data_IF_092947795088
#
_entry.id   IF_092947795088
#
_cell.length_a   1.000
_cell.length_b   1.000
_cell.length_c   1.000
_cell.angle_alpha   90.00
_cell.angle_beta   90.00
_cell.angle_gamma   90.00
#
_symmetry.space_group_name_H-M   'P 1'
#
loop_
_entity.id
_entity.type
_entity.pdbx_description
1 polymer ?
#
# COMPACT_ATOMS: atom_id res chain seq x y z
N UNK A 1 0.65 -1.54 -17.55
CA UNK A 1 -0.63 -2.62 -17.57
C UNK A 1 -0.91 -2.90 -18.75
N UNK A 2 -0.52 -2.23 -20.27
CA UNK A 2 -0.87 -2.75 -21.43
C UNK A 2 0.01 -3.94 -21.47
N UNK A 3 0.86 -4.02 -21.45
CA UNK A 3 2.20 -5.08 -21.68
C UNK A 3 2.54 -5.85 -20.39
N UNK A 4 1.77 -5.79 -19.37
CA UNK A 4 2.12 -7.06 -17.98
C UNK A 4 0.41 -7.69 -18.17
N UNK A 5 -0.59 -7.39 -17.64
CA UNK A 5 -1.94 -7.78 -17.51
C UNK A 5 -2.34 -8.22 -18.52
N UNK A 6 -2.46 -7.45 -19.86
CA UNK A 6 -2.65 -7.56 -20.96
C UNK A 6 -1.96 -8.92 -22.16
N UNK A 7 -1.10 -9.07 -21.52
CA UNK A 7 0.33 -9.22 -22.82
C UNK A 7 -0.42 -10.67 -23.20
N UNK A 8 -1.52 -11.77 -22.97
CA UNK A 8 -2.21 -12.64 -23.43
C UNK A 8 -2.73 -12.29 -24.57
N UNK A 9 -3.76 -10.88 -24.73
CA UNK A 9 -4.43 -10.61 -25.00
C UNK A 9 -3.86 -10.16 -26.90
N UNK A 10 -4.45 -10.71 -27.66
CA UNK A 10 -3.44 -10.25 -29.47
C UNK A 10 -3.48 -9.13 -29.80
N UNK A 11 -2.47 -8.42 -30.28
CA UNK A 11 -3.17 -7.22 -30.89
C UNK A 11 -3.33 -7.54 -32.51
N UNK A 12 -4.74 -6.62 -32.67
CA UNK A 12 -5.31 -5.23 -32.19
C UNK A 12 -6.03 -5.41 -30.52
N UNK A 13 -6.51 -6.62 -30.45
CA UNK A 13 -8.04 -6.60 -29.67
C UNK A 13 -7.23 -5.63 -28.43
N UNK A 14 -6.11 -6.20 -28.13
CA UNK A 14 -5.34 -5.75 -26.64
C UNK A 14 -5.28 -3.93 -26.72
N UNK A 15 -5.58 -3.45 -27.80
CA UNK A 15 -5.15 -1.77 -28.05
C UNK A 15 -6.89 -1.46 -27.48
N UNK A 16 -7.56 -1.85 -28.08
CA UNK A 16 -9.40 -1.76 -27.91
C UNK A 16 -9.61 -1.90 -26.42
N UNK A 17 -9.50 -3.13 -26.15
CA UNK A 17 -9.74 -3.37 -24.92
C UNK A 17 -8.79 -2.60 -23.64
N UNK A 18 -7.24 -2.69 -23.64
CA UNK A 18 -7.26 -1.27 -22.90
C UNK A 18 -7.51 0.25 -22.72
N UNK A 19 -7.72 0.31 -23.97
CA UNK A 19 -8.66 1.97 -24.28
C UNK A 19 -9.89 1.65 -23.41
N UNK A 20 -10.88 0.74 -23.56
CA UNK A 20 -12.03 0.67 -22.73
C UNK A 20 -12.03 0.13 -21.36
N UNK A 21 -10.58 -0.45 -20.77
CA UNK A 21 -10.57 -0.42 -19.82
C UNK A 21 -9.98 0.84 -19.25
N UNK A 22 -9.10 1.60 -19.58
CA UNK A 22 -8.80 2.95 -19.02
C UNK A 22 -10.33 3.70 -18.83
N UNK A 23 -10.56 4.26 -20.08
CA UNK A 23 -11.87 5.04 -19.54
C UNK A 23 -12.74 4.68 -18.41
N UNK A 24 -13.39 2.96 -18.36
CA UNK A 24 -13.84 3.09 -17.39
C UNK A 24 -13.33 3.11 -16.39
N UNK A 25 -12.48 2.78 -15.73
CA UNK A 25 -11.15 3.37 -14.49
C UNK A 25 -11.20 4.81 -14.29
N UNK A 26 -10.95 5.43 -15.64
CA UNK A 26 -11.17 7.73 -15.60
C UNK A 26 -12.94 7.66 -14.94
N UNK A 27 -13.43 6.86 -15.59
CA UNK A 27 -14.79 7.27 -15.33
C UNK A 27 -15.08 7.18 -13.68
N UNK A 28 -15.00 6.07 -13.17
CA UNK A 28 -15.24 5.56 -12.12
C UNK A 28 -14.09 6.16 -11.04
N UNK A 29 -12.88 6.65 -11.47
CA UNK A 29 -12.00 7.47 -10.38
C UNK A 29 -12.55 8.87 -10.57
N UNK A 30 -13.30 9.38 -11.28
CA UNK A 30 -13.58 11.12 -11.43
C UNK A 30 -14.98 11.00 -10.49
N UNK A 31 -16.20 9.63 -11.11
CA UNK A 31 -17.20 9.28 -10.15
C UNK A 31 -17.01 9.44 -8.58
N UNK A 32 -15.99 8.90 -7.86
CA UNK A 32 -15.20 8.48 -6.73
C UNK A 32 -14.85 9.81 -6.42
N UNK A 33 -14.51 11.05 -6.98
CA UNK A 33 -13.50 12.26 -6.86
C UNK A 33 -12.56 12.08 -6.81
N UNK A 34 -11.86 11.12 -6.70
CA UNK A 34 -10.21 11.08 -6.55
C UNK A 34 -9.93 11.47 -8.17
N UNK A 35 -10.56 11.05 -9.23
CA UNK A 35 -10.13 11.72 -10.53
C UNK A 35 -10.31 13.35 -10.46
N UNK A 36 -10.90 13.57 -10.09
CA UNK A 36 -10.79 15.18 -10.08
C UNK A 36 -9.91 16.23 -9.22
N UNK A 37 -8.88 15.72 -9.12
CA UNK A 37 -7.39 16.47 -8.53
C UNK A 37 -6.44 16.24 -9.16
N UNK A 38 -5.72 17.31 -9.30
CA UNK A 38 -4.24 17.08 -9.99
C UNK A 38 -3.49 16.31 -9.49
N UNK A 39 -2.04 15.80 -10.55
CA UNK A 39 -1.19 14.79 -10.05
C UNK A 39 -0.55 15.70 -8.86
N UNK A 40 0.01 16.80 -8.86
CA UNK A 40 0.59 17.58 -7.68
C UNK A 40 -0.40 17.26 -6.51
N UNK A 41 -1.91 17.24 -6.47
CA UNK A 41 -2.88 17.09 -5.21
C UNK A 41 -2.53 15.71 -5.10
N UNK A 42 -2.75 14.75 -5.71
CA UNK A 42 -2.77 13.30 -5.38
C UNK A 42 -1.25 13.10 -4.51
N UNK A 43 0.50 13.42 -5.11
CA UNK A 43 0.93 13.23 -4.62
C UNK A 43 1.23 13.87 -3.36
N UNK A 44 0.60 14.60 -3.10
CA UNK A 44 0.51 15.77 -1.75
C UNK A 44 0.13 14.68 -1.02
N UNK A 45 -1.38 14.27 -1.13
CA UNK A 45 -2.21 13.43 -0.24
C UNK A 45 -1.30 12.23 0.12
N UNK A 46 -1.39 11.57 -1.30
CA UNK A 46 -0.71 10.50 -0.57
C UNK A 46 1.12 10.32 0.32
N UNK A 47 1.64 11.62 0.14
CA UNK A 47 2.76 11.73 0.79
C UNK A 47 2.09 12.12 2.30
N UNK A 48 0.59 12.73 2.50
CA UNK A 48 0.37 12.84 3.88
C UNK A 48 -0.08 11.59 4.27
N UNK A 49 -0.41 11.26 3.54
CA UNK A 49 -1.78 9.86 4.69
C UNK A 49 -0.24 9.15 4.41
N UNK A 50 1.05 8.86 3.82
CA UNK A 50 1.69 7.58 4.12
C UNK A 50 2.34 7.85 5.84
N UNK A 51 2.86 9.54 5.88
CA UNK A 51 3.93 10.08 6.84
C UNK A 51 2.67 10.13 7.89
N UNK A 52 1.32 10.28 7.87
CA UNK A 52 0.87 10.60 9.40
C UNK A 52 0.40 9.06 9.31
N UNK A 53 0.11 7.82 8.82
CA UNK A 53 0.50 6.84 9.04
C UNK A 53 1.72 6.58 9.70
N UNK A 54 2.72 6.50 9.52
CA UNK A 54 4.02 6.27 10.28
C UNK A 54 4.16 7.16 11.16
N UNK A 55 3.67 8.24 11.85
CA UNK A 55 3.26 8.83 12.91
C UNK A 55 1.96 8.04 14.15
N UNK A 56 1.51 7.80 13.45
CA UNK A 56 0.50 6.63 13.89
C UNK A 56 0.88 5.46 14.84
N UNK A 57 1.31 4.66 13.64
CA UNK A 57 2.45 4.05 13.86
C UNK A 57 3.63 3.66 15.45
N UNK A 58 3.96 4.74 15.16
CA UNK A 58 5.32 5.22 16.10
C UNK A 58 4.81 5.23 17.23
N UNK A 59 3.58 6.21 17.45
CA UNK A 59 2.71 6.25 18.59
C UNK A 59 1.63 4.97 19.45
N UNK A 60 1.91 3.96 18.65
CA UNK A 60 0.80 2.97 18.72
C UNK A 60 1.83 1.98 19.16
N UNK A 61 3.13 1.93 19.10
CA UNK A 61 4.54 1.51 19.09
C UNK A 61 5.15 1.93 20.90
N UNK A 62 4.88 2.77 20.69
CA UNK A 62 5.28 3.69 21.79
C UNK A 62 4.27 2.98 23.01
N UNK A 63 2.92 3.04 23.09
CA UNK A 63 2.21 2.66 23.81
C UNK A 63 1.85 1.23 24.37
N UNK A 64 2.62 0.75 23.24
CA UNK A 64 2.40 -1.37 23.34
C UNK A 64 3.54 -1.47 24.77
N UNK A 65 2.71 -2.61 25.15
CA UNK A 65 3.32 -3.56 26.30
C UNK A 65 4.78 -3.53 25.99
N UNK A 66 5.48 -3.48 27.39
CA UNK A 66 6.49 -4.32 27.32
C UNK A 66 6.78 -5.70 27.12
N UNK A 67 7.95 -6.19 25.68
CA UNK A 67 7.97 -7.43 25.46
C UNK A 67 7.31 -8.07 24.61
N UNK A 68 6.04 -7.11 23.93
CA UNK A 68 5.03 -7.46 23.05
C UNK A 68 6.05 -7.45 21.39
N UNK A 69 5.88 -8.83 20.77
CA UNK A 69 6.84 -8.37 19.59
C UNK A 69 6.13 -7.97 18.46
N UNK A 70 4.95 -8.01 17.97
CA UNK A 70 4.22 -7.50 17.30
C UNK A 70 3.17 -6.43 18.50
N UNK A 71 2.74 -4.57 17.30
CA UNK A 71 2.08 -4.16 18.18
C UNK A 71 1.41 -3.45 16.47
N UNK A 72 -0.37 -3.48 17.27
CA UNK A 72 -1.39 -2.94 16.85
C UNK A 72 -1.36 -1.89 15.97
N UNK A 73 -1.56 -1.57 15.00
CA UNK A 73 -1.93 0.15 14.64
C UNK A 73 -2.78 0.97 15.23
N UNK A 74 -3.99 0.41 16.07
CA UNK A 74 -4.98 0.94 17.14
C UNK A 74 -4.58 0.68 18.05
N UNK A 75 -3.16 0.09 18.69
CA UNK A 75 -3.01 -0.04 20.06
C UNK A 75 -3.69 -1.50 20.28
N UNK A 76 -3.81 -1.91 21.83
CA UNK A 76 -4.04 -3.33 22.17
C UNK A 76 -3.25 -4.47 22.54
N UNK A 77 -3.85 -5.50 22.59
CA UNK A 77 -3.22 -6.94 22.72
C UNK A 77 -3.15 -7.58 21.46
N UNK A 78 -4.21 -7.65 20.65
CA UNK A 78 -4.16 -8.33 19.15
C UNK A 78 -4.88 -7.34 18.20
N UNK A 79 -4.73 -8.34 16.88
CA UNK A 79 -5.32 -7.53 16.24
C UNK A 79 -6.32 -7.09 15.55
N UNK A 80 -6.65 -5.65 14.87
CA UNK A 80 -8.27 -5.44 14.29
C UNK A 80 -7.97 -5.76 13.03
N UNK A 81 -9.36 -5.52 12.44
CA UNK A 81 -9.52 -5.45 10.60
C UNK A 81 -8.76 -4.12 10.62
N UNK A 82 -8.51 -3.56 10.78
CA UNK A 82 -7.72 -2.07 10.84
C UNK A 82 -6.14 -2.89 10.25
N UNK A 83 -5.76 -3.56 11.19
CA UNK A 83 -4.57 -4.37 11.31
C UNK A 83 -4.22 -5.08 9.82
N UNK A 84 -5.59 -6.22 9.50
CA UNK A 84 -5.94 -6.52 8.31
C UNK A 84 -5.18 -5.76 7.26
N UNK A 85 -5.85 -4.99 6.88
CA UNK A 85 -6.10 -3.66 5.72
C UNK A 85 -4.50 -3.19 5.90
N UNK A 86 -4.13 -2.73 6.49
CA UNK A 86 -3.15 -1.79 6.75
C UNK A 86 -1.90 -2.85 5.99
N UNK A 87 -2.04 -4.03 6.91
CA UNK A 87 -0.29 -4.84 6.41
C UNK A 87 -0.49 -5.26 5.11
N UNK A 88 -1.83 -5.58 4.96
CA UNK A 88 -1.80 -5.61 3.49
C UNK A 88 -1.77 -4.63 2.13
N UNK A 89 -2.04 -3.07 2.59
CA UNK A 89 -1.79 -2.04 1.80
C UNK A 89 -0.61 -1.87 1.87
N UNK A 90 0.44 -2.01 3.09
CA UNK A 90 2.11 -1.88 3.24
C UNK A 90 2.90 -2.71 2.39
N UNK A 91 2.50 -4.11 2.38
CA UNK A 91 3.25 -5.15 1.53
C UNK A 91 2.69 -5.02 0.40
N UNK A 92 1.41 -4.26 -0.66
CA UNK A 92 1.04 -4.21 -1.86
C UNK A 92 1.53 -3.09 -2.18
N UNK A 93 2.05 -2.42 -1.14
CA UNK A 93 2.85 -0.86 -1.62
C UNK A 93 4.01 -1.53 -1.85
N UNK A 94 4.77 -2.45 -1.48
CA UNK A 94 6.40 -2.73 -1.59
C UNK A 94 6.34 -3.49 -2.46
N UNK A 95 6.05 -4.44 -2.95
CA UNK A 95 5.57 -5.42 -3.95
C UNK A 95 5.24 -5.36 -5.43
N UNK A 96 4.05 -4.66 -5.25
CA UNK A 96 3.79 -3.90 -6.19
C UNK A 96 4.78 -3.28 -7.24
N UNK A 97 4.63 -3.56 -8.46
CA UNK A 97 4.74 -2.51 -9.82
C UNK A 97 4.47 -1.65 -10.02
N UNK A 98 2.91 -1.38 -9.94
CA UNK A 98 2.09 -0.52 -10.38
C UNK A 98 2.29 1.03 -9.78
N UNK A 99 3.05 1.17 -8.23
CA UNK A 99 3.43 2.12 -7.93
C UNK A 99 5.03 2.69 -7.15
N UNK A 100 5.31 2.58 -8.36
CA UNK A 100 6.66 2.85 -7.86
C UNK A 100 7.62 3.89 -6.86
N UNK A 101 6.40 5.34 -7.26
CA UNK A 101 6.55 6.12 -6.17
C UNK A 101 6.17 5.88 -4.41
N UNK A 102 4.96 5.26 -4.69
CA UNK A 102 4.46 4.73 -3.26
C UNK A 102 5.25 3.56 -2.40
N UNK A 103 6.15 2.77 -3.17
CA UNK A 103 7.23 1.63 -2.74
C UNK A 103 8.52 3.16 -2.31
N UNK A 104 9.11 4.03 -2.93
CA UNK A 104 10.27 4.84 -2.90
C UNK A 104 9.36 5.27 -1.53
N UNK A 105 8.67 5.86 -1.34
CA UNK A 105 8.05 6.66 -0.10
C UNK A 105 8.10 5.89 1.11
N UNK A 106 7.75 4.90 0.92
CA UNK A 106 7.36 3.39 2.17
C UNK A 106 8.64 3.30 3.13
N UNK A 107 9.84 2.74 1.78
CA UNK A 107 10.37 2.52 2.41
C UNK A 107 11.65 3.52 3.22
N UNK A 108 10.95 4.86 2.92
CA UNK A 108 11.56 6.00 3.87
C UNK A 108 10.91 5.87 5.45
N UNK A 109 9.70 4.95 5.33
CA UNK A 109 8.49 5.69 7.00
C UNK A 109 9.44 4.06 7.71
N UNK A 110 9.88 4.93 8.62
CA UNK A 110 10.51 3.59 9.85
C UNK A 110 9.64 2.57 10.81
N UNK A 111 8.45 3.34 10.68
CA UNK A 111 7.62 2.85 11.95
C UNK A 111 6.63 1.87 10.89
N UNK A 112 6.16 2.70 9.68
CA UNK A 112 5.86 1.61 8.73
C UNK A 112 6.36 0.07 8.36
N UNK A 113 7.68 0.37 8.04
CA UNK A 113 8.24 -0.97 8.09
C UNK A 113 8.54 -1.93 9.22
N UNK A 114 8.86 -1.52 10.29
CA UNK A 114 9.16 -2.19 11.26
C UNK A 114 7.32 -3.08 11.88
N UNK A 115 6.47 -2.14 11.50
CA UNK A 115 5.04 -2.85 12.06
C UNK A 115 4.90 -3.53 11.63
N UNK A 116 5.63 -3.35 9.43
CA UNK A 116 4.61 -4.60 8.60
C UNK A 116 5.93 -5.56 8.69
N UNK A 117 7.40 -5.49 8.58
CA UNK A 117 8.36 -6.62 8.97
C UNK A 117 7.79 -7.65 10.42
N UNK A 118 7.38 -6.87 11.71
CA UNK A 118 7.01 -7.86 12.54
C UNK A 118 5.50 -8.45 12.38
N UNK A 119 5.13 -8.28 11.91
CA UNK A 119 3.76 -8.60 11.08
C UNK A 119 4.27 -9.98 10.43
N UNK A 120 5.07 -9.76 9.74
CA UNK A 120 5.77 -10.86 8.48
C UNK A 120 6.40 -11.69 9.11
N UNK A 121 7.60 -11.27 10.11
CA UNK A 121 8.08 -12.62 10.79
C UNK A 121 7.31 -13.09 11.56
N UNK A 122 5.81 -13.05 12.87
CA UNK A 122 5.43 -13.45 13.40
C UNK A 122 4.14 -14.26 12.47
N UNK A 123 3.66 -13.72 11.64
CA UNK A 123 2.23 -14.67 10.79
C UNK A 123 2.39 -15.15 9.66
N UNK A 124 3.81 -14.54 9.08
CA UNK A 124 4.12 -14.71 7.09
C UNK A 124 5.51 -15.49 7.38
N UNK A 125 6.03 -15.75 8.20
CA UNK A 125 7.42 -16.55 8.05
C UNK A 125 7.68 -17.26 6.63
N UNK A 126 6.86 -18.07 6.09
CA UNK A 126 7.05 -18.81 5.65
C UNK A 126 6.50 -17.86 4.07
N UNK A 127 6.41 -17.16 3.88
CA UNK A 127 6.55 -16.28 2.51
C UNK A 127 7.41 -15.43 2.15
N UNK A 128 8.27 -15.27 0.97
CA UNK A 128 9.18 -14.31 0.72
C UNK A 128 9.18 -13.29 1.29
N UNK A 129 9.96 -12.71 1.93
CA UNK A 129 10.09 -11.21 2.31
C UNK A 129 9.81 -10.06 1.63
N UNK A 130 9.21 -9.39 1.34
CA UNK A 130 9.53 -7.62 0.48
C UNK A 130 11.01 -7.62 0.93
N UNK A 131 11.42 -6.83 -0.50
CA UNK A 131 12.59 -5.87 -0.03
C UNK A 131 12.10 -4.82 0.73
N UNK A 132 12.53 -4.72 2.09
CA UNK A 132 12.39 -3.93 3.09
C UNK A 132 13.06 -2.38 2.71
N UNK A 133 14.69 -2.22 1.84
CA UNK A 133 15.44 -1.20 1.74
C UNK A 133 14.99 -1.03 0.18
#
# INVERSE_FOLDING_TARGET
MRDGVMASIPYPIRVIVGLLAWRNNNAGLYSQGTGRFSAEEIHSFRDKIWHSLDDLLAESRHKAPSGQKVFWALGGKGPTEADTSLFAFVIAGLVCDAGPDSRKLIRTLPNVIDYARRIHEEYFADYEAPAWE
#
